data_IF_192430883740
#
_entry.id   IF_192430883740
#
_cell.length_a   1.000
_cell.length_b   1.000
_cell.length_c   1.000
_cell.angle_alpha   90.00
_cell.angle_beta   90.00
_cell.angle_gamma   90.00
#
_symmetry.space_group_name_H-M   'P 1'
#
loop_
_entity.id
_entity.type
_entity.pdbx_description
1 polymer ?
#
# COMPACT_ATOMS: atom_id res chain seq x y z
N UNK A 1 46.72 -50.32 -13.06
CA UNK A 1 46.73 -49.22 -12.32
C UNK A 1 45.85 -48.06 -13.30
N UNK A 2 45.19 -47.13 -13.63
CA UNK A 2 44.11 -46.30 -12.63
C UNK A 2 42.48 -46.51 -12.89
N UNK A 3 41.59 -46.39 -12.48
CA UNK A 3 40.44 -46.66 -12.36
C UNK A 3 40.39 -45.12 -11.52
N UNK A 4 39.47 -44.28 -13.03
CA UNK A 4 38.50 -43.05 -12.37
C UNK A 4 36.44 -43.22 -12.88
N UNK A 5 35.82 -43.75 -12.30
CA UNK A 5 35.32 -43.60 -12.65
C UNK A 5 33.92 -41.98 -13.22
N UNK A 6 33.46 -41.96 -14.05
CA UNK A 6 32.64 -40.89 -14.71
C UNK A 6 31.42 -41.27 -15.05
N UNK A 7 29.96 -40.66 -13.86
CA UNK A 7 29.08 -41.01 -14.13
C UNK A 7 28.03 -40.87 -15.46
N UNK A 8 27.42 -41.86 -16.28
CA UNK A 8 26.38 -40.96 -17.45
C UNK A 8 25.53 -40.62 -15.93
N UNK A 9 25.13 -39.32 -17.32
CA UNK A 9 23.83 -38.61 -17.30
C UNK A 9 23.15 -38.66 -18.18
N UNK A 10 22.05 -38.80 -19.39
CA UNK A 10 21.52 -38.20 -20.09
C UNK A 10 20.68 -37.10 -19.88
N UNK A 11 20.62 -36.17 -20.68
CA UNK A 11 19.74 -35.49 -20.35
C UNK A 11 18.94 -35.30 -21.92
N UNK A 12 17.60 -35.54 -21.92
CA UNK A 12 17.02 -35.44 -23.32
C UNK A 12 16.80 -33.65 -23.88
N UNK A 13 17.19 -33.92 -25.47
CA UNK A 13 17.57 -32.45 -26.03
C UNK A 13 16.17 -31.61 -26.08
N UNK A 14 16.82 -30.72 -26.20
CA UNK A 14 15.79 -29.04 -26.14
C UNK A 14 14.74 -29.33 -26.68
N UNK A 15 13.70 -29.32 -26.71
CA UNK A 15 12.72 -29.01 -27.62
C UNK A 15 12.87 -28.16 -28.84
N UNK A 16 11.93 -27.95 -30.12
CA UNK A 16 11.91 -27.44 -31.12
C UNK A 16 11.53 -25.92 -30.55
N UNK A 17 12.69 -25.11 -31.11
CA UNK A 17 12.45 -23.69 -30.72
C UNK A 17 11.61 -23.31 -32.17
N UNK A 18 10.16 -23.32 -31.85
CA UNK A 18 9.32 -22.18 -32.48
C UNK A 18 10.03 -21.10 -32.97
N UNK A 19 10.14 -20.58 -33.97
CA UNK A 19 10.77 -19.83 -34.69
C UNK A 19 9.64 -18.83 -33.51
N UNK A 20 10.24 -17.81 -32.82
CA UNK A 20 9.61 -16.79 -32.21
C UNK A 20 9.32 -15.31 -33.38
N UNK A 21 7.82 -15.13 -33.76
CA UNK A 21 7.93 -14.22 -35.14
C UNK A 21 7.63 -12.63 -34.03
N UNK A 22 8.04 -12.57 -32.98
CA UNK A 22 8.28 -11.41 -32.24
C UNK A 22 9.90 -11.06 -31.89
N UNK A 23 10.23 -10.75 -33.40
CA UNK A 23 11.85 -10.46 -33.24
C UNK A 23 12.01 -9.15 -32.38
N UNK A 24 12.58 -9.26 -31.40
CA UNK A 24 12.86 -7.80 -30.02
C UNK A 24 13.43 -6.69 -31.14
N UNK A 25 12.35 -5.85 -31.86
CA UNK A 25 12.48 -4.39 -32.41
C UNK A 25 13.25 -3.77 -30.24
N UNK A 26 14.34 -2.89 -30.99
CA UNK A 26 15.33 -2.17 -30.35
C UNK A 26 14.50 -1.72 -29.07
N UNK A 27 14.37 -2.14 -28.41
CA UNK A 27 13.52 -1.18 -27.48
C UNK A 27 13.81 0.47 -27.75
N UNK A 28 12.79 1.08 -27.64
CA UNK A 28 12.50 2.50 -27.75
C UNK A 28 13.29 3.03 -26.58
N UNK A 29 14.75 3.66 -26.86
CA UNK A 29 15.00 4.49 -25.67
C UNK A 29 13.97 4.89 -24.96
N UNK A 30 13.29 4.76 -23.82
CA UNK A 30 12.42 5.02 -23.23
C UNK A 30 13.48 6.23 -21.82
N UNK A 31 13.33 7.35 -22.26
CA UNK A 31 13.89 8.27 -21.64
C UNK A 31 13.34 8.24 -20.51
N UNK A 32 14.07 7.90 -19.43
CA UNK A 32 13.36 7.91 -18.12
C UNK A 32 13.23 8.96 -17.66
N UNK A 33 11.53 9.43 -17.46
CA UNK A 33 10.96 10.49 -16.52
C UNK A 33 11.99 10.13 -15.63
N UNK A 34 12.23 11.31 -15.09
CA UNK A 34 13.33 11.59 -13.65
C UNK A 34 12.24 11.00 -12.79
N UNK A 35 12.68 10.00 -11.84
CA UNK A 35 11.30 9.52 -10.84
C UNK A 35 11.81 10.72 -10.28
N UNK A 36 10.04 11.36 -9.64
CA UNK A 36 10.29 12.79 -9.37
C UNK A 36 10.60 12.30 -7.77
N UNK A 37 11.63 12.70 -6.65
CA UNK A 37 12.02 12.29 -5.54
C UNK A 37 10.56 12.67 -4.89
N UNK A 38 9.59 13.48 -5.15
CA UNK A 38 8.25 13.53 -4.57
C UNK A 38 7.84 12.59 -4.31
N UNK A 39 7.89 11.05 -4.36
CA UNK A 39 7.65 9.96 -3.43
C UNK A 39 7.67 10.23 -2.37
N UNK A 40 8.21 11.01 -1.47
CA UNK A 40 8.17 11.60 -0.14
C UNK A 40 6.90 11.98 0.26
N UNK A 41 5.62 11.84 0.66
CA UNK A 41 4.76 12.20 1.00
C UNK A 41 5.55 14.02 1.72
N UNK A 42 5.23 14.88 1.76
CA UNK A 42 5.62 16.46 2.20
C UNK A 42 5.02 15.63 3.67
N UNK A 43 5.98 16.69 4.67
CA UNK A 43 5.84 16.13 6.30
C UNK A 43 4.47 16.76 6.30
N UNK A 44 3.95 17.40 6.64
CA UNK A 44 2.59 18.20 6.42
C UNK A 44 1.48 16.56 6.18
N UNK A 45 1.64 16.43 4.92
CA UNK A 45 0.54 15.62 4.08
C UNK A 45 0.94 13.98 4.85
N UNK A 46 1.68 13.85 5.01
CA UNK A 46 2.63 12.50 5.97
C UNK A 46 1.35 12.50 7.78
N UNK A 47 1.86 14.01 8.68
CA UNK A 47 1.02 13.87 9.40
C UNK A 47 -0.39 13.75 9.69
N UNK A 48 -0.79 14.57 8.29
CA UNK A 48 -2.23 14.81 8.07
C UNK A 48 -2.79 13.38 7.87
N UNK A 49 -2.27 12.58 7.17
CA UNK A 49 -2.96 11.04 6.53
C UNK A 49 -2.66 10.39 8.01
N UNK A 50 -1.92 10.15 8.83
CA UNK A 50 -2.10 9.72 10.07
C UNK A 50 -2.93 9.88 10.69
N UNK A 51 -3.53 11.28 11.28
CA UNK A 51 -3.96 12.20 11.77
C UNK A 51 -5.15 11.71 11.36
N UNK A 52 -5.94 11.64 10.01
CA UNK A 52 -7.06 11.43 9.64
C UNK A 52 -7.58 10.12 9.57
N UNK A 53 -6.10 8.84 9.85
CA UNK A 53 -6.91 7.19 10.26
C UNK A 53 -6.91 7.17 11.63
N UNK A 54 -6.10 7.69 12.58
CA UNK A 54 -6.51 7.43 13.44
C UNK A 54 -8.01 7.80 14.13
N UNK A 55 -8.05 9.13 13.90
CA UNK A 55 -9.63 9.71 13.49
C UNK A 55 -10.56 8.62 13.05
N UNK A 56 -10.55 8.31 11.71
CA UNK A 56 -11.18 7.70 11.38
C UNK A 56 -11.28 5.75 11.83
N UNK A 57 -10.48 5.58 12.33
CA UNK A 57 -10.42 4.42 13.32
C UNK A 57 -11.22 4.04 14.60
N UNK A 58 -11.67 5.47 15.19
CA UNK A 58 -12.53 5.76 16.26
C UNK A 58 -13.86 6.09 15.69
N UNK A 59 -14.00 6.48 14.75
CA UNK A 59 -15.15 6.45 14.15
C UNK A 59 -16.20 5.08 13.65
N UNK A 60 -15.50 4.29 12.36
CA UNK A 60 -15.84 3.43 12.91
C UNK A 60 -16.01 2.39 13.84
N UNK A 61 -14.88 2.37 14.32
CA UNK A 61 -15.73 1.50 15.76
C UNK A 61 -16.91 1.50 16.15
N UNK A 62 -17.04 3.47 16.74
CA UNK A 62 -18.23 3.51 17.33
C UNK A 62 -19.01 3.03 16.42
N UNK A 63 -18.86 3.55 15.14
CA UNK A 63 -19.89 3.23 14.26
C UNK A 63 -20.85 1.29 14.12
N UNK A 64 -19.48 0.81 14.62
CA UNK A 64 -20.22 -0.83 14.68
C UNK A 64 -21.08 -0.54 15.85
N UNK A 65 -20.89 -0.19 16.69
CA UNK A 65 -21.59 -0.56 18.78
C UNK A 65 -22.25 1.23 18.59
N UNK A 66 -23.43 1.53 17.61
CA UNK A 66 -23.86 2.94 17.98
C UNK A 66 -24.61 3.11 19.01
N UNK A 67 -25.51 2.01 19.88
CA UNK A 67 -26.32 2.31 20.53
C UNK A 67 -25.63 2.69 22.02
N UNK A 68 -24.53 2.60 22.28
CA UNK A 68 -23.62 2.54 23.40
C UNK A 68 -22.98 4.38 22.86
N UNK A 69 -23.07 4.82 21.64
CA UNK A 69 -22.31 5.74 21.61
C UNK A 69 -23.32 7.54 22.37
N UNK A 70 -22.71 8.04 22.67
CA UNK A 70 -24.06 9.16 23.88
C UNK A 70 -23.41 10.52 22.77
N UNK A 71 -25.06 11.18 23.26
CA UNK A 71 -24.87 12.38 22.48
C UNK A 71 -24.93 13.51 23.21
N UNK A 72 -24.33 14.36 23.22
CA UNK A 72 -24.49 16.57 23.83
C UNK A 72 -24.99 17.06 22.93
N UNK A 73 -26.43 17.94 23.08
CA UNK A 73 -26.43 18.94 21.83
C UNK A 73 -25.67 20.14 21.99
N UNK A 74 -25.57 21.01 21.32
CA UNK A 74 -24.82 22.46 21.35
C UNK A 74 -25.98 23.44 21.01
N UNK A 75 -26.66 22.89 20.35
CA UNK A 75 -27.96 24.14 19.81
C UNK A 75 -28.98 22.99 19.25
N UNK A 76 -29.64 23.86 18.55
CA UNK A 76 -30.86 23.05 17.94
C UNK A 76 -30.38 22.24 16.45
N UNK A 77 -30.62 21.05 16.76
CA UNK A 77 -29.86 20.29 15.44
C UNK A 77 -28.72 20.25 15.12
N UNK A 78 -27.62 20.52 16.18
CA UNK A 78 -26.23 20.58 16.48
C UNK A 78 -25.97 19.61 17.38
N UNK A 79 -25.21 18.56 17.40
CA UNK A 79 -25.19 17.69 18.14
C UNK A 79 -23.03 17.09 18.30
N UNK A 80 -22.57 16.70 19.62
CA UNK A 80 -21.61 16.25 19.65
C UNK A 80 -21.57 14.59 20.48
N UNK A 81 -20.03 13.87 20.17
CA UNK A 81 -20.49 12.35 20.86
C UNK A 81 -18.98 12.55 21.60
N UNK A 82 -18.70 11.77 22.36
CA UNK A 82 -17.02 11.47 23.16
C UNK A 82 -16.49 10.80 22.41
N UNK A 83 -17.08 10.59 20.24
CA UNK A 83 -16.23 9.99 19.33
C UNK A 83 -15.57 11.09 18.70
N UNK A 84 -16.51 12.34 18.30
CA UNK A 84 -15.92 13.68 17.68
C UNK A 84 -15.09 14.23 18.42
N UNK A 85 -15.03 14.13 20.37
CA UNK A 85 -14.17 15.02 20.57
C UNK A 85 -12.72 14.20 20.47
N UNK A 86 -12.90 12.98 20.86
CA UNK A 86 -11.56 11.89 20.94
C UNK A 86 -11.23 12.01 19.30
N UNK A 87 -11.82 12.28 18.24
CA UNK A 87 -11.17 12.29 16.83
C UNK A 87 -10.51 13.85 16.36
N UNK A 88 -11.50 14.42 16.96
CA UNK A 88 -10.31 15.88 17.18
C UNK A 88 -9.20 16.04 17.66
N UNK A 89 -9.38 15.33 19.04
CA UNK A 89 -7.95 15.45 19.95
C UNK A 89 -6.64 14.27 19.11
N UNK A 90 -7.21 13.40 18.52
CA UNK A 90 -6.25 12.82 17.39
C UNK A 90 -5.63 13.67 16.30
N UNK A 91 -6.86 14.15 16.06
CA UNK A 91 -6.48 15.45 14.53
C UNK A 91 -5.33 16.22 15.05
N UNK A 92 -5.78 17.26 16.39
CA UNK A 92 -4.81 18.18 17.12
C UNK A 92 -3.27 17.93 17.28
N UNK A 93 -3.25 16.39 17.88
CA UNK A 93 -1.70 15.78 18.30
C UNK A 93 -0.74 15.32 17.84
N UNK A 94 -1.47 14.66 16.66
CA UNK A 94 -0.86 14.66 15.26
C UNK A 94 0.46 14.58 14.58
#
# INVERSE_FOLDING_TARGET
MSMLSGFMSSLPGKGRSLSNPYQVLPSPVMMRRPLKPDLAMEPTASMALRAARKAGDLIVRAADDMDRVGYRAKAAADFVTEVDIAAEKEILIT
#
